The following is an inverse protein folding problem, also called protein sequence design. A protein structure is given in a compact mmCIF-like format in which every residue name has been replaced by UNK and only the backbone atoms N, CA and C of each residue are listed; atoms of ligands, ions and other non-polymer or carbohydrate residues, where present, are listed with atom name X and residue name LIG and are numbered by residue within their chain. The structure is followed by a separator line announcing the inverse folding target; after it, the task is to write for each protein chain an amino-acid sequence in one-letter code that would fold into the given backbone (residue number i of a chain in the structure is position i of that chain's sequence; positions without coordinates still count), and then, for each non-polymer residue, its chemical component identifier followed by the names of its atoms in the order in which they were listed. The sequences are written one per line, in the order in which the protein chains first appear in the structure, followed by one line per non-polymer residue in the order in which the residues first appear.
data_IF_097116177915
#
_entry.id   IF_097116177915
#
_cell.length_a   1.000
_cell.length_b   1.000
_cell.length_c   1.000
_cell.angle_alpha   90.00
_cell.angle_beta   90.00
_cell.angle_gamma   90.00
#
_symmetry.space_group_name_H-M   'P 1'
#
loop_
_entity.id
_entity.type
_entity.pdbx_description
1 polymer ?
#
# COMPACT_ATOMS: atom_id res chain seq x y z
N UNK A 1 9.60 -1.50 -6.68
CA UNK A 1 9.89 -2.72 -7.20
C UNK A 1 11.11 -2.26 -8.11
N UNK A 2 11.71 -3.08 -8.15
CA UNK A 2 12.69 -3.33 -8.99
C UNK A 2 13.95 -4.41 -8.78
N UNK A 3 13.43 -5.59 -9.67
CA UNK A 3 14.21 -6.73 -9.79
C UNK A 3 15.80 -6.54 -10.27
N UNK A 4 16.96 -6.69 -9.04
CA UNK A 4 17.64 -6.42 -9.69
C UNK A 4 18.61 -7.80 -10.19
N UNK A 5 19.17 -7.52 -11.44
CA UNK A 5 20.57 -8.08 -11.91
C UNK A 5 21.42 -7.61 -11.31
N UNK A 6 22.41 -8.55 -11.41
CA UNK A 6 23.82 -8.23 -10.04
C UNK A 6 24.75 -7.75 -11.35
N UNK A 7 25.45 -6.60 -11.42
CA UNK A 7 26.78 -6.75 -11.24
C UNK A 7 27.23 -5.14 -11.17
N UNK A 8 28.17 -4.60 -10.26
CA UNK A 8 29.02 -3.56 -9.77
C UNK A 8 28.63 -1.96 -10.59
N UNK A 9 28.49 -1.06 -9.69
CA UNK A 9 28.30 0.54 -10.08
C UNK A 9 28.95 1.19 -8.73
N UNK A 10 30.42 1.30 -8.72
CA UNK A 10 30.78 2.44 -8.32
C UNK A 10 30.80 4.20 -8.38
N UNK A 11 30.07 4.95 -7.85
CA UNK A 11 30.27 5.86 -7.70
C UNK A 11 29.60 7.04 -8.68
N UNK A 12 28.31 7.90 -8.23
CA UNK A 12 28.08 9.21 -9.15
C UNK A 12 27.20 9.88 -8.04
N UNK A 13 27.80 11.29 -7.15
CA UNK A 13 27.57 11.95 -6.38
C UNK A 13 26.46 12.89 -7.44
N UNK A 14 25.28 12.98 -6.75
CA UNK A 14 24.58 14.32 -7.17
C UNK A 14 24.70 15.24 -6.47
N UNK A 15 25.16 16.74 -7.69
CA UNK A 15 24.71 18.02 -6.91
C UNK A 15 23.44 18.54 -7.31
N UNK A 16 23.37 19.18 -5.60
CA UNK A 16 21.52 20.38 -5.65
C UNK A 16 22.10 21.45 -5.88
N UNK A 17 21.69 22.28 -6.73
CA UNK A 17 21.72 23.70 -6.45
C UNK A 17 20.24 24.30 -6.27
N UNK A 18 19.74 25.32 -5.31
CA UNK A 18 18.55 25.90 -4.85
C UNK A 18 18.46 26.72 -5.78
N UNK A 19 16.76 27.42 -6.06
CA UNK A 19 16.18 28.01 -6.12
C UNK A 19 14.87 28.45 -5.43
N UNK A 20 14.03 29.91 -5.43
CA UNK A 20 13.22 29.59 -4.06
C UNK A 20 11.86 29.68 -4.19
N UNK A 21 11.38 29.09 -3.43
CA UNK A 21 9.95 29.72 -3.75
C UNK A 21 9.19 31.26 -3.37
N UNK A 22 7.57 31.16 -3.87
CA UNK A 22 6.86 32.13 -2.93
C UNK A 22 5.58 31.14 -2.60
N UNK A 23 5.48 31.34 -1.23
CA UNK A 23 4.30 31.54 -0.57
C UNK A 23 2.95 30.18 -1.34
N UNK A 24 2.31 29.33 -0.24
CA UNK A 24 1.20 29.05 0.00
C UNK A 24 0.86 28.45 1.60
N UNK A 25 -0.28 29.14 1.76
CA UNK A 25 -0.93 28.98 3.17
C UNK A 25 -0.35 27.80 4.09
N UNK A 26 -0.08 28.29 5.46
CA UNK A 26 -0.20 27.30 6.60
C UNK A 26 -1.39 26.61 7.12
N UNK A 27 -1.32 25.53 6.51
CA UNK A 27 -2.15 24.32 7.23
C UNK A 27 -1.29 23.40 8.22
N UNK A 28 -1.82 23.10 9.30
CA UNK A 28 -0.84 22.13 9.98
C UNK A 28 -0.59 20.83 9.78
N UNK A 29 1.17 20.72 9.43
CA UNK A 29 1.32 19.95 8.86
C UNK A 29 0.83 18.53 9.92
N UNK A 30 0.13 17.61 10.00
CA UNK A 30 0.50 16.08 10.67
C UNK A 30 1.63 15.54 10.17
N UNK A 31 1.96 15.32 11.77
CA UNK A 31 3.02 14.82 11.90
C UNK A 31 3.19 13.18 11.50
N UNK A 32 4.27 12.53 11.09
CA UNK A 32 4.69 11.31 11.05
C UNK A 32 3.79 10.13 12.24
N UNK A 33 3.43 10.79 13.30
CA UNK A 33 2.74 10.68 14.32
C UNK A 33 1.65 10.30 14.85
N UNK A 34 0.85 11.12 13.70
CA UNK A 34 -0.54 11.15 13.66
C UNK A 34 -0.97 9.63 12.87
N UNK A 35 -0.65 9.24 12.55
CA UNK A 35 -0.62 7.96 11.65
C UNK A 35 -0.54 6.44 12.40
N UNK A 36 0.13 6.01 13.79
CA UNK A 36 0.75 5.08 14.24
C UNK A 36 0.08 5.19 15.90
N UNK A 37 -0.72 5.82 16.39
CA UNK A 37 -1.91 5.91 17.10
C UNK A 37 -2.75 4.93 17.61
N UNK A 38 -2.69 3.83 18.41
CA UNK A 38 -4.10 2.62 18.48
C UNK A 38 -5.31 3.50 18.92
N UNK A 39 -6.61 2.83 17.95
CA UNK A 39 -7.85 3.33 18.28
C UNK A 39 -8.11 2.69 20.12
N UNK A 40 -8.87 4.01 20.69
CA UNK A 40 -9.19 3.72 21.82
C UNK A 40 -10.61 2.77 21.71
N UNK A 41 -10.30 2.18 22.78
CA UNK A 41 -11.30 0.83 22.56
C UNK A 41 -12.48 1.57 22.96
N UNK A 42 -13.90 1.04 22.52
CA UNK A 42 -15.22 1.67 22.36
C UNK A 42 -15.62 2.06 24.01
N UNK A 43 -16.44 2.82 24.19
CA UNK A 43 -16.49 3.13 25.85
C UNK A 43 -17.95 2.41 26.02
N UNK A 44 -18.29 1.88 26.86
CA UNK A 44 -19.40 1.97 27.42
C UNK A 44 -20.50 2.22 27.66
N UNK A 45 -21.56 2.07 26.84
CA UNK A 45 -22.68 3.16 26.97
C UNK A 45 -23.40 2.83 27.94
N UNK A 46 -24.06 4.09 28.92
CA UNK A 46 -23.82 4.45 30.39
C UNK A 46 -25.72 5.14 29.23
N UNK A 47 -26.71 4.55 29.82
CA UNK A 47 -28.16 5.36 29.54
C UNK A 47 -27.81 6.88 29.88
N UNK A 48 -28.47 7.61 29.97
CA UNK A 48 -29.08 9.05 30.69
C UNK A 48 -30.14 9.48 29.94
N UNK A 49 -31.10 9.70 30.93
CA UNK A 49 -32.20 10.21 30.65
C UNK A 49 -32.39 11.62 29.78
N UNK A 50 -33.44 12.16 29.34
CA UNK A 50 -34.09 12.53 28.00
C UNK A 50 -34.22 14.60 29.53
N UNK A 51 -33.63 15.24 28.95
CA UNK A 51 -33.56 16.43 28.78
C UNK A 51 -33.67 17.54 27.49
N UNK A 52 -34.29 18.01 26.58
CA UNK A 52 -34.95 18.89 25.74
C UNK A 52 -33.49 19.94 25.68
N UNK A 53 -33.14 19.46 24.25
CA UNK A 53 -31.97 21.01 23.76
C UNK A 53 -31.54 20.66 22.33
N UNK A 54 -32.52 21.78 21.27
CA UNK A 54 -32.35 21.80 20.19
C UNK A 54 -30.83 21.79 19.35
N UNK A 55 -30.03 20.74 19.57
CA UNK A 55 -28.59 20.58 18.69
C UNK A 55 -28.80 20.77 17.40
N UNK A 56 -28.08 21.63 16.20
CA UNK A 56 -28.39 21.80 14.98
C UNK A 56 -27.66 20.12 14.55
N UNK A 57 -28.17 20.36 12.89
CA UNK A 57 -28.64 18.75 12.18
C UNK A 57 -26.81 18.31 12.36
N UNK A 58 -26.64 16.83 12.95
CA UNK A 58 -25.31 16.67 12.88
C UNK A 58 -24.02 16.22 11.90
N UNK A 59 -23.14 17.04 12.16
CA UNK A 59 -22.10 17.47 11.23
C UNK A 59 -21.16 16.33 12.20
N UNK A 60 -20.38 14.71 11.13
CA UNK A 60 -19.97 14.33 11.71
C UNK A 60 -18.61 14.41 12.19
N UNK A 61 -18.18 13.98 13.30
CA UNK A 61 -17.18 14.18 14.10
C UNK A 61 -16.05 13.80 12.95
N UNK A 62 -14.62 14.35 13.49
CA UNK A 62 -13.39 14.24 12.67
C UNK A 62 -12.80 12.60 12.60
N UNK A 63 -13.04 12.06 13.71
CA UNK A 63 -12.61 10.68 13.80
C UNK A 63 -13.74 9.83 12.68
N UNK A 64 -15.30 10.24 13.21
CA UNK A 64 -15.94 9.36 12.22
C UNK A 64 -16.01 9.89 10.68
N UNK A 65 -15.34 10.72 10.52
CA UNK A 65 -14.82 10.99 8.72
C UNK A 65 -13.59 10.37 8.64
N UNK A 66 -12.62 10.13 9.09
CA UNK A 66 -11.61 9.25 9.11
C UNK A 66 -12.12 7.94 9.30
N UNK A 67 -12.75 7.36 9.85
CA UNK A 67 -13.24 6.17 9.83
C UNK A 67 -14.05 5.83 8.71
N UNK A 68 -14.70 6.43 8.34
CA UNK A 68 -15.79 6.38 6.80
C UNK A 68 -14.89 6.18 6.07
N UNK A 69 -13.90 7.15 5.64
CA UNK A 69 -12.54 6.87 4.70
C UNK A 69 -11.94 6.10 4.43
N UNK A 70 -11.84 5.78 5.62
CA UNK A 70 -10.47 4.35 5.60
C UNK A 70 -11.37 3.18 5.19
N UNK A 71 -12.64 3.19 5.78
CA UNK A 71 -13.51 1.99 5.50
C UNK A 71 -13.82 2.16 4.03
N UNK A 72 -13.98 2.82 3.35
CA UNK A 72 -14.06 3.39 1.48
C UNK A 72 -12.75 2.56 1.05
N UNK A 73 -11.54 3.25 1.16
CA UNK A 73 -10.48 2.89 1.23
C UNK A 73 -9.81 1.33 1.05
N UNK A 74 -10.50 0.48 2.20
CA UNK A 74 -10.87 -0.80 2.26
C UNK A 74 -11.46 -1.42 1.36
N UNK A 75 -12.86 -0.66 1.30
CA UNK A 75 -13.55 -1.54 0.35
C UNK A 75 -13.35 -1.67 -1.04
N UNK A 76 -12.71 -0.56 -1.67
CA UNK A 76 -12.19 -0.08 -2.78
C UNK A 76 -11.03 -1.06 -3.04
N UNK A 77 -10.25 -1.48 -2.09
CA UNK A 77 -8.44 -2.08 -1.76
C UNK A 77 -8.87 -3.78 -2.11
N UNK A 78 -10.14 -4.19 -1.42
CA UNK A 78 -11.11 -5.03 -1.81
C UNK A 78 -11.44 -5.68 -2.57
N UNK A 79 -12.07 -5.01 -3.26
CA UNK A 79 -12.75 -4.81 -4.68
C UNK A 79 -11.51 -5.26 -6.06
N UNK A 80 -10.68 -4.42 -6.03
CA UNK A 80 -9.78 -4.43 -6.72
C UNK A 80 -9.32 -5.54 -6.95
N UNK A 81 -8.97 -6.11 -5.69
CA UNK A 81 -8.24 -7.37 -5.03
C UNK A 81 -9.15 -8.67 -5.81
N UNK A 82 -10.63 -8.68 -5.55
CA UNK A 82 -11.05 -9.48 -5.83
C UNK A 82 -11.42 -9.21 -7.72
N UNK A 83 -11.13 -8.53 -7.82
CA UNK A 83 -11.75 -8.06 -9.42
C UNK A 83 -10.13 -8.71 -10.49
N UNK A 84 -8.73 -8.80 -9.60
CA UNK A 84 -7.41 -9.41 -10.03
C UNK A 84 -7.71 -10.88 -10.31
N UNK A 85 -8.04 -11.44 -8.72
CA UNK A 85 -8.50 -12.99 -8.17
C UNK A 85 -9.05 -13.58 -9.53
N UNK A 86 -10.44 -13.04 -10.16
CA UNK A 86 -10.92 -13.27 -10.81
C UNK A 86 -11.04 -13.30 -12.76
N UNK A 87 -10.09 -12.34 -12.73
CA UNK A 87 -9.18 -12.30 -13.96
C UNK A 87 -8.21 -13.39 -14.21
N UNK A 88 -7.36 -13.56 -12.99
CA UNK A 88 -6.60 -14.93 -12.75
C UNK A 88 -6.76 -16.44 -13.01
N UNK A 89 -8.24 -16.75 -12.27
CA UNK A 89 -8.98 -17.83 -12.47
C UNK A 89 -9.88 -17.97 -13.78
N UNK A 90 -9.97 -17.34 -14.23
CA UNK A 90 -11.09 -17.36 -15.52
C UNK A 90 -10.69 -17.00 -17.16
N UNK A 91 -8.95 -16.83 -17.06
CA UNK A 91 -8.89 -17.00 -18.40
C UNK A 91 -6.92 -17.74 -18.11
N UNK A 92 -6.86 -18.41 -19.02
CA UNK A 92 -5.61 -19.49 -19.21
C UNK A 92 -4.26 -18.09 -20.00
N UNK A 93 -4.43 -17.38 -20.01
CA UNK A 93 -3.61 -15.70 -20.06
C UNK A 93 -4.28 -15.09 -19.95
N UNK A 94 -3.68 -13.99 -18.93
CA UNK A 94 -3.90 -12.70 -18.46
C UNK A 94 -2.52 -11.70 -18.47
N UNK A 95 -2.51 -10.89 -19.51
CA UNK A 95 -1.99 -9.74 -19.97
C UNK A 95 -1.22 -9.30 -18.53
N UNK A 96 -0.10 -9.05 -18.24
CA UNK A 96 0.31 -7.95 -17.25
C UNK A 96 -0.56 -7.23 -16.74
N UNK A 97 -0.07 -5.99 -17.42
CA UNK A 97 -0.84 -5.06 -17.54
C UNK A 97 -2.45 -4.99 -16.94
N UNK A 98 -3.12 -5.55 -16.82
CA UNK A 98 -4.47 -5.75 -16.97
C UNK A 98 -4.52 -6.18 -15.55
N UNK A 99 -3.60 -6.76 -14.79
CA UNK A 99 -3.84 -7.10 -13.12
C UNK A 99 -3.36 -5.44 -12.38
N UNK A 100 -3.37 -3.93 -12.97
CA UNK A 100 -3.34 -2.80 -12.53
C UNK A 100 -5.01 -2.54 -12.92
N UNK A 101 -5.85 -2.48 -11.66
CA UNK A 101 -7.38 -2.23 -11.79
C UNK A 101 -7.92 -0.85 -11.38
N UNK A 102 -6.56 -0.74 -10.28
CA UNK A 102 -6.88 1.10 -9.99
C UNK A 102 -7.12 1.90 -10.95
N UNK A 103 -8.38 2.89 -11.04
CA UNK A 103 -8.85 3.78 -12.12
C UNK A 103 -7.74 4.99 -12.02
N UNK A 104 -7.32 5.45 -10.79
CA UNK A 104 -6.72 6.88 -11.09
C UNK A 104 -5.03 6.23 -10.63
N UNK A 105 -4.62 5.25 -10.98
CA UNK A 105 -3.59 5.10 -11.41
C UNK A 105 -3.05 4.74 -12.57
N UNK A 106 -4.20 4.07 -13.69
CA UNK A 106 -4.47 4.04 -15.34
C UNK A 106 -4.35 5.13 -15.94
N UNK A 107 -5.23 6.34 -15.20
CA UNK A 107 -5.12 7.94 -15.62
C UNK A 107 -4.50 8.35 -15.90
N UNK A 108 -3.14 7.80 -14.51
CA UNK A 108 -2.05 8.65 -14.65
C UNK A 108 -0.59 8.00 -15.51
N UNK A 109 -1.23 7.01 -15.78
CA UNK A 109 -0.13 6.19 -16.65
C UNK A 109 -0.33 5.89 -17.84
N UNK A 110 -0.70 7.01 -18.67
CA UNK A 110 -1.29 6.14 -20.16
C UNK A 110 0.36 6.64 -21.09
N UNK A 111 -0.05 5.38 -21.82
CA UNK A 111 1.18 4.90 -22.73
C UNK A 111 2.19 4.38 -21.95
N UNK A 112 2.38 4.44 -20.44
CA UNK A 112 3.30 3.84 -19.84
C UNK A 112 3.51 2.27 -20.43
N UNK A 113 2.68 1.02 -20.33
CA UNK A 113 2.93 0.17 -20.61
C UNK A 113 3.14 -0.45 -22.16
N UNK A 114 2.84 0.83 -22.96
CA UNK A 114 3.33 0.84 -24.55
C UNK A 114 4.64 1.01 -24.73
N UNK A 115 4.97 1.58 -23.64
CA UNK A 115 6.48 1.88 -23.79
C UNK A 115 7.31 0.62 -24.37
N UNK A 116 8.81 0.48 -25.12
CA UNK A 116 9.60 -0.63 -25.39
C UNK A 116 10.19 -1.22 -24.22
N UNK A 117 10.88 -1.06 -23.30
CA UNK A 117 11.13 -1.20 -21.68
C UNK A 117 9.98 -2.17 -21.26
N UNK A 118 8.45 -1.48 -21.01
CA UNK A 118 7.60 -1.93 -20.46
C UNK A 118 7.04 -3.06 -20.97
N UNK A 119 6.79 -3.49 -22.39
CA UNK A 119 6.42 -4.26 -23.25
C UNK A 119 7.46 -5.84 -23.01
N UNK A 120 9.12 -5.32 -23.53
CA UNK A 120 10.05 -6.23 -23.28
C UNK A 120 9.43 -6.78 -21.76
N UNK A 121 9.39 -5.97 -20.59
CA UNK A 121 9.32 -6.26 -19.74
C UNK A 121 7.92 -7.56 -18.93
N UNK A 122 7.01 -6.80 -19.45
CA UNK A 122 5.70 -7.78 -19.49
C UNK A 122 5.59 -9.45 -20.07
N UNK A 123 6.18 -9.32 -21.42
CA UNK A 123 6.50 -10.73 -22.26
C UNK A 123 7.29 -11.29 -21.21
N UNK A 124 8.30 -10.84 -20.17
CA UNK A 124 9.33 -11.14 -20.27
C UNK A 124 8.91 -12.23 -18.52
N UNK A 125 8.27 -11.32 -18.09
CA UNK A 125 7.31 -11.58 -16.62
C UNK A 125 6.29 -13.00 -16.94
N UNK A 126 5.10 -12.82 -18.05
CA UNK A 126 4.54 -13.34 -18.73
C UNK A 126 5.06 -15.15 -19.04
N UNK A 127 6.59 -14.80 -19.51
CA UNK A 127 6.84 -16.10 -19.86
C UNK A 127 7.44 -17.35 -18.81
N UNK A 128 8.05 -16.38 -18.39
CA UNK A 128 8.57 -16.86 -16.68
C UNK A 128 6.89 -17.69 -16.13
N UNK A 129 5.97 -16.75 -15.77
CA UNK A 129 4.60 -17.25 -15.37
C UNK A 129 4.08 -18.38 -16.13
N UNK A 130 4.22 -18.15 -17.09
CA UNK A 130 3.68 -19.31 -18.15
C UNK A 130 4.57 -20.93 -17.95
N UNK A 131 6.16 -20.60 -17.64
CA UNK A 131 6.93 -21.87 -18.37
C UNK A 131 6.72 -22.99 -16.74
N UNK A 132 6.13 -21.79 -15.54
CA UNK A 132 5.80 -22.84 -14.39
C UNK A 132 7.60 -23.37 -14.24
N UNK A 133 8.74 -23.16 -14.33
CA UNK A 133 9.59 -23.64 -14.49
C UNK A 133 10.06 -23.34 -12.65
N UNK A 134 9.94 -22.25 -12.15
CA UNK A 134 10.70 -21.42 -10.91
C UNK A 134 8.94 -21.47 -10.51
N UNK A 135 8.75 -21.37 -8.62
CA UNK A 135 8.24 -20.39 -7.95
C UNK A 135 8.16 -18.57 -8.32
N UNK A 136 6.91 -18.24 -8.87
CA UNK A 136 7.08 -16.94 -9.02
C UNK A 136 6.69 -16.00 -8.21
N UNK A 137 6.97 -15.51 -7.67
CA UNK A 137 6.48 -14.66 -6.14
C UNK A 137 6.42 -13.02 -6.57
N UNK A 138 4.80 -12.15 -5.82
CA UNK A 138 3.63 -12.91 -5.67
C UNK A 138 2.86 -13.81 -6.35
N UNK A 139 1.99 -14.38 -6.01
CA UNK A 139 0.71 -14.71 -7.06
C UNK A 139 0.57 -13.77 -7.97
N UNK A 140 0.10 -13.66 -8.92
CA UNK A 140 -0.20 -13.20 -10.17
C UNK A 140 -0.89 -11.60 -9.89
N UNK A 141 -2.22 -12.34 -9.20
CA UNK A 141 -3.03 -11.47 -8.83
C UNK A 141 -2.97 -9.87 -8.05
N UNK A 142 -1.55 -10.62 -7.38
CA UNK A 142 -1.55 -9.68 -6.62
C UNK A 142 0.01 -9.19 -6.89
N UNK A 143 0.39 -8.80 -7.66
CA UNK A 143 1.36 -8.47 -8.52
C UNK A 143 1.83 -6.73 -8.47
N UNK A 144 0.65 -5.77 -8.73
CA UNK A 144 0.06 -4.58 -8.80
C UNK A 144 -0.68 -4.16 -7.37
N UNK A 145 -0.38 -5.52 -6.10
CA UNK A 145 -1.63 -5.24 -5.05
C UNK A 145 -1.02 -4.12 -4.06
N UNK A 146 0.10 -3.39 -3.93
CA UNK A 146 -0.03 -1.96 -3.75
C UNK A 146 -0.27 -0.37 -4.58
N UNK A 147 -0.33 -0.92 -5.59
CA UNK A 147 -0.72 0.54 -6.89
C UNK A 147 -2.56 -0.21 -6.45
N UNK A 148 -2.90 -0.94 -6.70
CA UNK A 148 -4.58 -1.40 -6.43
C UNK A 148 -5.09 -1.13 -4.98
N UNK A 149 -4.17 -1.20 -3.72
CA UNK A 149 -4.21 -0.96 -2.65
C UNK A 149 -4.64 0.43 -2.30
N UNK A 150 -4.03 1.97 -3.57
CA UNK A 150 -3.85 2.88 -2.69
C UNK A 150 -4.47 3.76 -4.00
N UNK A 151 -5.12 4.44 -4.08
CA UNK A 151 -6.00 5.38 -5.35
C UNK A 151 -4.46 6.28 -5.30
N UNK A 152 -4.04 6.78 -6.29
CA UNK A 152 -3.21 7.72 -6.61
C UNK A 152 -2.64 8.86 -6.01
N UNK A 153 -3.83 9.78 -6.14
CA UNK A 153 -4.17 10.84 -5.50
C UNK A 153 -4.51 11.09 -3.84
N UNK A 154 -4.26 9.53 -3.46
CA UNK A 154 -4.07 9.31 -1.99
C UNK A 154 -2.78 9.03 -1.40
N UNK A 155 -2.15 8.69 -2.41
CA UNK A 155 -0.88 8.25 -2.08
C UNK A 155 0.18 9.90 -1.01
N UNK A 156 0.95 9.41 0.01
CA UNK A 156 1.06 10.69 0.80
C UNK A 156 2.93 9.98 0.69
N UNK A 157 3.04 8.60 0.84
CA UNK A 157 4.72 8.31 1.41
C UNK A 157 4.60 6.92 0.20
N UNK A 158 6.20 6.93 -0.10
CA UNK A 158 6.36 6.36 -0.98
C UNK A 158 7.47 5.11 -0.03
N UNK A 159 7.19 3.92 0.22
CA UNK A 159 8.37 2.97 0.80
C UNK A 159 8.74 1.58 -0.33
N UNK A 160 10.24 1.74 -0.54
CA UNK A 160 10.70 1.05 -1.39
C UNK A 160 11.38 0.11 -0.89
N UNK A 161 10.76 -1.37 -1.35
CA UNK A 161 11.57 -2.72 -1.02
C UNK A 161 12.17 -3.19 -2.11
N UNK A 162 13.28 -3.74 -1.77
CA UNK A 162 14.28 -4.34 -2.91
C UNK A 162 13.25 -5.12 -3.76
N UNK A 163 13.87 -6.93 -3.04
CA UNK A 163 12.57 -7.62 -3.90
C UNK A 163 11.43 -8.14 -2.91
N UNK A 164 10.45 -8.75 -3.39
CA UNK A 164 9.36 -9.66 -2.77
C UNK A 164 10.24 -10.72 -1.89
N UNK A 165 9.33 -11.13 -1.25
CA UNK A 165 10.01 -12.55 -0.12
C UNK A 165 9.64 -13.59 -0.92
N UNK A 166 10.56 -14.40 -0.94
CA UNK A 166 10.87 -15.26 -1.62
C UNK A 166 10.64 -16.88 -1.17
N UNK A 167 10.17 -16.79 0.47
CA UNK A 167 9.26 -17.56 1.02
C UNK A 167 7.91 -18.34 0.36
N UNK A 168 6.98 -19.29 0.12
CA UNK A 168 5.94 -19.66 -0.34
C UNK A 168 4.98 -19.19 0.88
N UNK A 169 3.90 -18.00 0.15
CA UNK A 169 3.08 -17.18 0.62
C UNK A 169 3.88 -16.07 1.78
N UNK A 170 4.50 -15.59 1.56
CA UNK A 170 5.39 -14.75 1.85
C UNK A 170 4.65 -13.50 0.96
N UNK A 171 5.01 -12.96 -0.18
CA UNK A 171 5.27 -12.16 -0.55
C UNK A 171 3.70 -11.85 -0.70
N UNK A 172 2.94 -10.83 -0.13
CA UNK A 172 1.38 -10.25 -0.41
C UNK A 172 1.58 -8.85 -1.54
N UNK A 173 2.85 -8.80 -2.70
CA UNK A 173 2.59 -7.36 -3.12
C UNK A 173 2.87 -6.43 -2.23
N UNK A 174 3.06 -6.07 -1.45
CA UNK A 174 3.44 -5.18 -0.39
C UNK A 174 4.47 -4.91 0.28
N UNK A 175 5.47 -4.44 -0.10
CA UNK A 175 6.86 -4.27 0.36
C UNK A 175 6.67 -4.56 1.72
N UNK A 176 7.79 -5.25 2.44
CA UNK A 176 7.94 -5.69 3.72
C UNK A 176 6.70 -6.31 4.30
N UNK A 177 5.57 -6.34 4.02
CA UNK A 177 4.12 -6.79 4.02
C UNK A 177 4.13 -8.38 3.99
N UNK A 178 3.77 -9.29 5.38
CA UNK A 178 3.43 -10.54 5.08
C UNK A 178 1.82 -10.84 5.06
N UNK A 179 1.38 -11.95 5.19
CA UNK A 179 0.15 -12.59 5.24
C UNK A 179 -0.07 -12.47 6.90
N UNK A 180 -1.63 -11.84 7.38
CA UNK A 180 -2.03 -12.87 9.01
C UNK A 180 -1.44 -14.37 8.89
N UNK A 181 -0.63 -14.72 10.15
CA UNK A 181 -0.21 -16.16 10.55
C UNK A 181 1.26 -16.34 10.13
N UNK A 182 1.56 -15.28 9.01
CA UNK A 182 3.27 -15.65 8.89
C UNK A 182 3.82 -15.10 9.58
N UNK A 183 4.86 -15.63 10.04
CA UNK A 183 6.01 -15.81 10.50
C UNK A 183 6.72 -13.77 9.87
N UNK A 184 6.56 -13.37 11.00
CA UNK A 184 7.33 -11.48 10.86
C UNK A 184 8.62 -11.80 10.34
N UNK A 185 9.38 -11.14 9.39
CA UNK A 185 10.30 -11.46 8.57
C UNK A 185 11.35 -10.35 9.55
N UNK A 186 12.58 -10.17 9.40
CA UNK A 186 13.65 -9.82 10.06
C UNK A 186 13.76 -8.68 10.20
N UNK A 187 13.07 -8.17 8.74
CA UNK A 187 13.14 -6.44 8.18
C UNK A 187 12.20 -5.98 8.57
N UNK A 188 11.09 -6.65 8.72
CA UNK A 188 9.82 -6.03 9.18
C UNK A 188 10.28 -6.08 10.27
N UNK A 189 10.13 -6.86 11.85
CA UNK A 189 10.42 -6.34 12.95
C UNK A 189 11.44 -5.34 13.58
N UNK A 190 12.63 -5.17 12.63
CA UNK A 190 13.69 -3.64 12.84
C UNK A 190 12.75 -2.59 12.69
N UNK A 191 11.83 -2.96 11.40
CA UNK A 191 10.80 -1.60 11.41
C UNK A 191 9.95 -1.37 12.45
N UNK A 192 9.49 -2.43 13.17
CA UNK A 192 8.06 -2.29 14.29
C UNK A 192 9.31 -2.28 15.70
N UNK A 193 10.79 -2.44 15.62
CA UNK A 193 11.76 -2.04 16.95
C UNK A 193 12.24 -0.45 16.71
N UNK A 194 12.07 0.02 15.27
CA UNK A 194 12.38 1.86 14.83
C UNK A 194 11.09 2.07 15.25
N UNK A 195 9.74 1.90 15.12
CA UNK A 195 8.96 2.42 15.75
C UNK A 195 8.44 2.63 16.72
N UNK A 196 8.75 1.44 17.61
CA UNK A 196 8.69 1.59 18.64
C UNK A 196 9.79 2.46 19.99
N UNK A 197 10.79 2.07 19.43
CA UNK A 197 11.80 3.27 20.02
C UNK A 197 11.73 4.87 19.55
N UNK A 198 11.04 4.70 18.57
CA UNK A 198 11.31 6.27 18.05
C UNK A 198 10.06 7.17 18.44
N UNK A 199 8.70 6.38 18.21
CA UNK A 199 7.44 6.88 18.60
C UNK A 199 6.42 6.06 19.80
N UNK A 200 7.07 5.44 20.28
CA UNK A 200 6.52 4.81 21.60
C UNK A 200 5.81 3.76 21.20
N UNK A 201 5.22 3.12 19.53
CA UNK A 201 4.34 2.39 19.35
C UNK A 201 4.19 1.01 19.74
N UNK A 202 3.15 0.45 20.29
CA UNK A 202 3.70 -0.71 20.27
C UNK A 202 3.32 -1.92 19.37
N UNK A 203 3.91 -3.28 19.20
CA UNK A 203 4.87 -4.18 18.23
C UNK A 203 3.18 -4.67 17.96
N UNK A 204 3.48 -4.98 16.52
CA UNK A 204 1.97 -5.96 16.47
C UNK A 204 2.75 -7.33 16.30
N UNK A 205 1.32 -8.09 16.18
CA UNK A 205 1.58 -9.84 16.52
C UNK A 205 1.75 -10.42 15.08
N UNK A 206 1.32 -9.42 14.44
CA UNK A 206 1.11 -9.66 12.35
C UNK A 206 2.42 -8.88 11.38
N UNK A 207 2.59 -9.39 10.39
CA UNK A 207 3.07 -8.71 9.32
C UNK A 207 2.66 -7.73 8.74
N UNK A 208 1.35 -8.12 9.04
CA UNK A 208 0.20 -7.46 7.47
C UNK A 208 0.37 -5.79 7.54
N UNK A 209 0.81 -5.32 6.41
CA UNK A 209 0.85 -3.80 6.48
C UNK A 209 -0.31 -3.43 5.35
N UNK A 210 -1.46 -3.89 5.19
CA UNK A 210 -2.44 -3.62 4.18
C UNK A 210 -3.00 -2.39 4.85
N UNK A 211 -3.03 -1.95 6.11
CA UNK A 211 -4.08 -1.08 7.01
C UNK A 211 -3.06 0.57 6.24
N UNK A 212 -1.44 0.41 6.47
CA UNK A 212 -0.59 1.40 6.06
C UNK A 212 -1.19 1.46 4.58
N UNK A 213 -1.30 0.85 3.49
CA UNK A 213 -1.46 1.06 1.97
C UNK A 213 -2.76 1.91 1.85
N UNK A 214 -3.89 1.88 2.61
CA UNK A 214 -5.41 1.86 2.47
C UNK A 214 -5.52 3.36 3.61
N UNK A 215 -4.50 3.79 4.03
CA UNK A 215 -4.25 5.26 4.88
C UNK A 215 -5.03 6.96 4.15
#
# INVERSE_FOLDING_TARGET
MLLRFGSSLSSLKLHLYPHPHPHLISMAAKTITDFFNPNPAPAKRRKLSTSSDHQPFSSLTPDQKSRIELNKCLAISKRNLKLCSQKVEGSGYVKLEELLVEDTWLQVLPGEFQKPYALNLCKFVEAELSSGAVPIFPPRHLIFNALNSTPFHRVKVVIIGQDPYHGPGQAMGLSFSVPEGVKIPSSLANIFKELKQDLGCSIPLHGNLHKWAVQ
#
